data_IF_930651151237
#
_entry.id   IF_930651151237
#
_cell.length_a   1.000
_cell.length_b   1.000
_cell.length_c   1.000
_cell.angle_alpha   90.00
_cell.angle_beta   90.00
_cell.angle_gamma   90.00
#
_symmetry.space_group_name_H-M   'P 1'
#
loop_
_entity.id
_entity.type
_entity.pdbx_description
1 polymer ?
#
# COMPACT_ATOMS: atom_id res chain seq x y z
N UNK A 1 -7.38 3.07 -3.67
CA UNK A 1 -7.09 1.49 -3.59
C UNK A 1 -8.38 1.08 -3.45
N UNK A 2 -8.55 -0.05 -3.92
CA UNK A 2 -9.65 -0.94 -3.68
C UNK A 2 -10.06 -2.08 -2.70
N UNK A 3 -10.83 -1.53 -1.75
CA UNK A 3 -11.29 -2.46 -0.58
C UNK A 3 -11.74 -3.43 -1.06
N UNK A 4 -13.37 -3.70 -1.74
CA UNK A 4 -13.82 -4.39 -2.32
C UNK A 4 -14.31 -5.12 -3.26
N UNK A 5 -14.53 -6.33 -4.17
CA UNK A 5 -14.71 -6.28 -5.34
C UNK A 5 -13.61 -6.91 -5.78
N UNK A 6 -13.78 -7.16 -7.41
CA UNK A 6 -12.21 -7.99 -8.11
C UNK A 6 -10.57 -8.12 -7.83
N UNK A 7 -11.04 -5.98 -7.56
CA UNK A 7 -9.75 -5.59 -8.10
C UNK A 7 -9.53 -5.30 -6.20
N UNK A 8 -9.58 -6.21 -5.60
CA UNK A 8 -9.47 -5.69 -3.89
C UNK A 8 -8.11 -5.62 -4.04
N UNK A 9 -7.36 -4.85 -3.14
CA UNK A 9 -6.02 -4.36 -3.04
C UNK A 9 -5.15 -3.64 -3.81
N UNK A 10 -5.60 -3.52 -4.96
CA UNK A 10 -5.25 -2.84 -6.21
C UNK A 10 -5.49 -1.37 -6.45
N UNK A 11 -4.35 -0.97 -6.93
CA UNK A 11 -4.25 1.28 -7.05
C UNK A 11 -4.93 1.35 -7.96
N UNK A 12 -5.78 2.14 -8.05
CA UNK A 12 -6.14 2.96 -9.20
C UNK A 12 -6.03 4.59 -8.76
N UNK A 13 -6.15 5.33 -9.71
CA UNK A 13 -6.39 6.67 -9.87
C UNK A 13 -7.97 7.18 -10.01
N UNK A 14 -8.31 8.19 -9.28
CA UNK A 14 -9.98 8.44 -9.76
C UNK A 14 -9.64 9.61 -10.92
N UNK A 15 -10.21 9.43 -11.97
CA UNK A 15 -10.23 10.06 -13.23
C UNK A 15 -11.31 11.05 -13.40
N UNK A 16 -12.57 11.02 -12.93
CA UNK A 16 -13.33 11.98 -12.52
C UNK A 16 -14.28 11.54 -11.42
N UNK A 17 -15.36 12.27 -11.22
CA UNK A 17 -16.02 12.00 -10.27
C UNK A 17 -17.51 12.38 -10.61
N UNK A 18 -18.35 11.38 -11.07
CA UNK A 18 -19.47 10.87 -11.83
C UNK A 18 -20.70 11.00 -10.67
N UNK A 19 -21.27 11.11 -9.58
CA UNK A 19 -21.59 11.29 -8.79
C UNK A 19 -21.39 11.64 -7.16
N UNK A 20 -22.30 11.80 -6.15
CA UNK A 20 -21.35 11.83 -4.48
C UNK A 20 -21.05 10.59 -4.29
N UNK A 21 -21.59 9.00 -5.09
CA UNK A 21 -21.68 7.65 -4.44
C UNK A 21 -20.51 6.97 -5.38
N UNK A 22 -20.41 7.28 -7.16
CA UNK A 22 -19.67 6.75 -7.80
C UNK A 22 -18.60 7.74 -8.39
N UNK A 23 -17.47 6.95 -8.59
CA UNK A 23 -15.87 7.16 -9.32
C UNK A 23 -15.45 7.06 -9.98
N UNK A 24 -15.37 7.08 -11.83
CA UNK A 24 -14.90 6.90 -12.53
C UNK A 24 -12.66 6.73 -12.21
N UNK A 25 -12.56 5.70 -12.27
CA UNK A 25 -11.05 4.93 -11.52
C UNK A 25 -10.81 4.13 -13.10
N UNK A 26 -9.05 4.22 -12.76
CA UNK A 26 -8.29 3.39 -13.50
C UNK A 26 -7.05 3.19 -12.81
N UNK A 27 -6.61 2.36 -13.13
CA UNK A 27 -4.82 2.03 -12.53
C UNK A 27 -4.42 1.39 -14.14
N UNK A 28 -3.28 2.60 -14.69
CA UNK A 28 -2.53 1.47 -15.74
C UNK A 28 -1.13 1.11 -15.11
N UNK A 29 -1.32 0.32 -14.17
CA UNK A 29 -0.05 -0.26 -14.06
C UNK A 29 0.21 -1.05 -15.00
N UNK A 30 2.00 -1.59 -15.22
CA UNK A 30 2.38 -2.54 -16.03
C UNK A 30 1.99 -3.73 -15.57
N UNK A 31 2.37 -3.89 -14.15
CA UNK A 31 2.09 -5.20 -13.97
C UNK A 31 0.29 -5.74 -14.54
N UNK A 32 0.05 -6.78 -15.08
CA UNK A 32 -1.56 -7.34 -15.47
C UNK A 32 -1.84 -7.70 -14.25
N UNK A 33 -0.95 -8.00 -13.21
CA UNK A 33 -1.76 -8.33 -12.07
C UNK A 33 -2.42 -7.43 -11.20
N UNK A 34 -1.96 -5.98 -11.68
CA UNK A 34 -2.41 -4.67 -10.61
C UNK A 34 -2.93 -3.58 -11.43
N UNK A 35 -3.29 -4.42 -12.75
CA UNK A 35 -3.69 -3.73 -13.83
C UNK A 35 -5.32 -3.41 -13.57
N UNK A 36 -5.96 -2.48 -13.38
CA UNK A 36 -7.10 -2.48 -13.12
C UNK A 36 -7.82 -1.28 -14.20
N UNK A 37 -8.84 -1.96 -15.18
CA UNK A 37 -9.38 -1.62 -16.09
C UNK A 37 -10.53 -0.27 -15.79
N UNK A 38 -10.82 0.46 -16.90
CA UNK A 38 -11.44 2.16 -16.54
C UNK A 38 -12.58 1.70 -16.26
N UNK A 39 -13.43 2.53 -15.24
CA UNK A 39 -14.50 1.38 -15.07
C UNK A 39 -14.93 2.31 -13.94
N UNK A 40 -16.28 2.45 -13.97
CA UNK A 40 -17.02 2.98 -12.55
C UNK A 40 -17.00 2.30 -11.10
N UNK A 41 -16.54 2.52 -10.44
CA UNK A 41 -16.95 2.34 -8.49
C UNK A 41 -17.74 2.73 -7.17
N UNK A 42 -18.19 2.29 -6.87
CA UNK A 42 -18.98 2.90 -5.37
C UNK A 42 -17.37 3.59 -5.01
N UNK A 43 -17.92 4.79 -4.22
CA UNK A 43 -16.57 5.64 -3.40
C UNK A 43 -16.54 4.21 -1.93
N UNK A 44 -17.76 3.89 -1.52
CA UNK A 44 -17.63 3.24 -0.31
C UNK A 44 -16.99 1.88 -0.75
N UNK A 45 -16.47 1.29 -1.96
CA UNK A 45 -15.74 0.15 -2.43
C UNK A 45 -14.46 0.71 -2.49
N UNK A 46 -13.76 1.72 -2.17
CA UNK A 46 -12.11 2.29 -2.43
C UNK A 46 -12.03 3.35 -1.22
N UNK A 47 -10.77 2.70 -0.98
CA UNK A 47 -10.44 3.94 0.55
C UNK A 47 -8.95 4.52 -0.06
N UNK A 48 -9.38 6.12 -0.07
CA UNK A 48 -8.02 7.19 -0.43
C UNK A 48 -6.85 6.52 0.14
N UNK A 49 -5.90 7.05 -0.74
CA UNK A 49 -4.41 6.72 -0.28
C UNK A 49 -3.63 8.13 -0.09
N UNK A 50 -2.65 8.22 0.72
CA UNK A 50 -1.96 10.00 0.58
C UNK A 50 -1.32 10.22 -0.64
N UNK A 51 -1.36 9.78 -1.55
CA UNK A 51 -0.48 9.83 -2.61
C UNK A 51 -1.84 10.72 -3.54
N UNK A 52 -1.36 11.73 -4.19
CA UNK A 52 -1.79 12.54 -5.40
C UNK A 52 -1.18 13.10 -6.32
N UNK A 53 -1.30 12.54 -7.27
CA UNK A 53 -0.65 12.68 -8.93
C UNK A 53 -1.17 14.32 -9.06
N UNK A 54 -0.41 15.21 -9.23
CA UNK A 54 -0.21 16.88 -9.13
C UNK A 54 -1.00 16.87 -10.42
N UNK A 55 -1.80 18.43 -10.34
CA UNK A 55 -2.36 18.76 -11.83
C UNK A 55 -2.94 17.67 -12.89
N UNK A 56 -3.60 16.69 -12.61
CA UNK A 56 -4.05 15.95 -13.42
C UNK A 56 -5.49 16.44 -13.91
N UNK A 57 -5.40 16.27 -15.13
CA UNK A 57 -6.89 17.29 -15.58
C UNK A 57 -8.31 16.15 -15.68
N UNK A 58 -9.00 16.90 -15.85
CA UNK A 58 -10.37 15.85 -15.47
C UNK A 58 -10.38 15.24 -16.89
N UNK A 59 -10.81 14.08 -16.65
CA UNK A 59 -11.06 13.06 -17.88
C UNK A 59 -10.24 12.55 -18.94
N UNK A 60 -9.05 12.73 -17.95
CA UNK A 60 -7.53 12.86 -18.87
C UNK A 60 -8.22 11.26 -19.55
N UNK A 61 -7.28 10.97 -20.67
CA UNK A 61 -6.85 9.36 -20.99
C UNK A 61 -6.35 8.25 -20.67
N UNK A 62 -6.53 6.78 -20.95
CA UNK A 62 -5.46 6.23 -20.85
C UNK A 62 -3.65 6.53 -20.75
N UNK A 63 -3.62 6.84 -22.09
CA UNK A 63 -1.85 7.31 -22.25
C UNK A 63 -1.83 8.48 -21.35
N UNK A 64 -2.56 9.30 -20.78
CA UNK A 64 -1.89 10.60 -20.26
C UNK A 64 -1.61 10.08 -18.83
N UNK A 65 -2.58 9.31 -18.35
CA UNK A 65 -2.71 8.93 -17.09
C UNK A 65 -1.78 7.78 -16.82
N UNK A 66 -0.97 7.16 -17.94
CA UNK A 66 -0.58 6.12 -17.73
C UNK A 66 1.54 7.15 -17.58
N UNK A 67 1.44 8.06 -18.73
CA UNK A 67 2.36 8.65 -18.45
C UNK A 67 2.79 9.61 -17.09
N UNK A 68 1.58 10.34 -16.63
CA UNK A 68 1.62 10.78 -15.45
C UNK A 68 2.43 9.52 -13.76
N UNK A 69 1.04 8.60 -14.26
CA UNK A 69 1.21 7.53 -13.20
C UNK A 69 3.00 7.04 -13.13
N UNK A 70 3.50 6.88 -14.06
CA UNK A 70 4.84 6.72 -14.42
C UNK A 70 5.86 7.49 -13.57
N UNK A 71 5.51 8.49 -14.20
CA UNK A 71 6.34 10.17 -13.94
C UNK A 71 6.32 10.21 -12.24
N UNK A 72 5.32 9.82 -11.74
CA UNK A 72 5.10 10.38 -9.91
C UNK A 72 5.69 9.24 -9.46
N UNK A 73 6.14 8.30 -10.10
CA UNK A 73 6.34 6.74 -9.46
C UNK A 73 5.56 6.35 -8.16
N UNK A 74 4.25 6.27 -8.77
CA UNK A 74 2.71 6.17 -7.66
C UNK A 74 2.90 4.34 -6.98
N UNK A 75 3.79 3.64 -8.00
CA UNK A 75 3.38 2.36 -7.37
C UNK A 75 4.87 2.63 -6.49
N UNK A 76 5.95 2.88 -6.77
CA UNK A 76 7.19 2.68 -5.72
C UNK A 76 6.63 3.64 -4.51
N UNK A 77 6.27 4.70 -4.29
CA UNK A 77 5.65 5.44 -3.18
C UNK A 77 4.54 4.83 -2.44
N UNK A 78 3.79 4.00 -3.29
CA UNK A 78 2.82 3.01 -2.45
C UNK A 78 3.41 1.23 -1.55
N UNK A 79 4.46 1.29 -2.85
CA UNK A 79 4.93 0.15 -1.94
C UNK A 79 6.32 0.73 -0.50
N UNK A 80 6.36 2.08 -0.36
CA UNK A 80 7.35 2.02 0.07
C UNK A 80 6.46 3.15 1.72
N UNK A 81 5.54 3.16 1.49
CA UNK A 81 4.48 3.18 2.36
C UNK A 81 4.67 2.77 3.58
N UNK A 82 3.88 3.18 4.95
CA UNK A 82 3.83 2.92 5.96
C UNK A 82 2.47 1.37 6.05
N UNK A 83 1.67 1.55 5.20
CA UNK A 83 0.40 1.09 4.76
C UNK A 83 1.14 -0.42 3.95
N UNK A 84 1.86 -0.17 3.45
CA UNK A 84 2.22 -0.74 2.13
C UNK A 84 3.00 -1.85 3.10
N UNK A 85 4.19 -1.74 3.77
CA UNK A 85 4.99 -2.10 4.48
C UNK A 85 4.14 -2.97 5.38
N UNK A 86 3.62 -2.54 6.38
CA UNK A 86 2.07 -2.80 7.12
C UNK A 86 2.11 -4.19 6.57
N UNK A 87 0.43 -4.06 5.45
CA UNK A 87 0.04 -5.29 4.97
C UNK A 87 1.35 -6.56 4.46
N UNK A 88 2.15 -5.95 3.71
CA UNK A 88 3.30 -6.88 3.43
C UNK A 88 3.98 -8.12 4.81
N UNK A 89 4.30 -7.46 5.79
CA UNK A 89 4.10 -7.88 7.35
C UNK A 89 3.39 -8.79 7.81
N UNK A 90 2.25 -8.50 7.29
CA UNK A 90 1.31 -9.06 7.62
C UNK A 90 0.78 -10.58 6.85
N UNK A 91 0.87 -10.42 5.66
CA UNK A 91 1.03 -11.67 4.54
C UNK A 91 2.15 -12.34 4.92
N UNK A 92 3.35 -11.91 4.83
CA UNK A 92 4.43 -12.81 5.53
C UNK A 92 4.26 -13.90 6.74
N UNK A 93 3.79 -12.67 7.82
CA UNK A 93 3.83 -13.66 9.15
C UNK A 93 2.53 -15.03 8.75
N UNK A 94 1.61 -14.63 8.11
CA UNK A 94 0.72 -15.40 7.53
C UNK A 94 1.26 -16.96 7.23
N UNK A 95 2.19 -16.59 6.38
CA UNK A 95 2.72 -17.39 5.22
C UNK A 95 3.37 -18.36 6.42
N UNK A 96 4.53 -18.16 7.50
CA UNK A 96 5.97 -18.44 8.25
C UNK A 96 5.38 -19.80 8.69
N UNK A 97 6.27 -20.63 7.84
CA UNK A 97 6.37 -22.16 8.37
C UNK A 97 6.71 -22.12 10.25
N UNK A 98 6.17 -23.35 10.65
CA UNK A 98 6.47 -23.75 12.19
C UNK A 98 8.58 -23.09 12.47
N UNK A 99 8.62 -23.97 12.02
CA UNK A 99 10.68 -23.95 11.73
C UNK A 99 10.57 -22.24 11.99
N UNK A 100 10.28 -21.45 11.01
CA UNK A 100 10.44 -20.12 10.98
C UNK A 100 10.02 -19.22 12.21
N UNK A 101 8.22 -19.93 12.69
CA UNK A 101 8.09 -18.95 13.88
C UNK A 101 9.18 -19.35 14.94
N UNK A 102 9.68 -20.35 15.33
CA UNK A 102 10.82 -20.63 16.09
C UNK A 102 12.23 -19.84 16.21
N UNK A 103 12.56 -19.70 15.07
CA UNK A 103 14.11 -18.46 14.64
C UNK A 103 13.27 -17.48 15.07
N UNK A 104 11.95 -16.91 14.79
CA UNK A 104 11.76 -15.61 15.17
C UNK A 104 11.24 -15.58 16.58
N UNK A 105 10.54 -16.05 17.47
CA UNK A 105 10.55 -16.48 18.59
C UNK A 105 12.16 -16.00 19.60
N UNK A 106 13.22 -16.63 19.41
CA UNK A 106 14.52 -16.77 19.56
C UNK A 106 15.20 -15.31 19.52
N UNK A 107 14.84 -14.76 18.16
CA UNK A 107 15.42 -13.23 17.72
C UNK A 107 14.78 -12.65 18.46
N UNK A 108 13.94 -12.50 18.85
CA UNK A 108 12.89 -12.11 19.78
C UNK A 108 13.14 -11.55 21.10
N UNK A 109 13.96 -13.12 21.61
CA UNK A 109 14.24 -12.78 22.71
C UNK A 109 15.52 -12.10 22.80
N UNK A 110 16.91 -12.86 21.74
CA UNK A 110 17.68 -11.92 21.81
C UNK A 110 17.63 -10.33 21.94
N UNK A 111 16.75 -10.15 20.99
CA UNK A 111 16.57 -8.33 20.89
C UNK A 111 15.74 -7.68 22.11
N UNK A 112 14.75 -8.79 22.96
CA UNK A 112 14.33 -8.07 23.68
C UNK A 112 15.45 -8.07 25.34
N UNK A 113 16.53 -8.91 25.31
CA UNK A 113 17.55 -9.03 26.24
C UNK A 113 18.51 -7.89 25.79
N UNK A 114 18.87 -7.54 24.50
CA UNK A 114 20.01 -6.57 24.25
C UNK A 114 19.31 -4.91 24.82
N UNK A 115 18.07 -4.83 24.56
CA UNK A 115 17.41 -3.66 24.89
C UNK A 115 17.05 -3.17 26.24
N UNK A 116 16.96 -4.63 27.28
CA UNK A 116 16.53 -4.71 28.52
C UNK A 116 17.93 -4.14 29.18
N UNK A 117 19.10 -4.71 28.61
CA UNK A 117 21.13 -4.49 28.83
C UNK A 117 21.11 -3.10 28.71
N UNK A 118 20.33 -2.15 27.58
CA UNK A 118 20.81 -0.72 27.08
C UNK A 118 20.07 0.15 27.94
N UNK A 119 18.86 -0.43 28.22
CA UNK A 119 17.84 0.83 28.76
C UNK A 119 18.05 0.48 30.38
N UNK A 120 18.90 -0.18 31.27
CA UNK A 120 19.32 -0.48 32.49
C UNK A 120 20.64 0.02 32.44
N UNK A 121 21.45 -0.18 31.40
CA UNK A 121 22.88 1.29 31.87
C UNK A 121 22.72 2.48 31.21
N UNK A 122 21.43 3.37 30.76
CA UNK A 122 20.79 4.52 30.30
C UNK A 122 20.32 4.85 31.99
N UNK A 123 19.31 3.85 32.61
CA UNK A 123 18.55 4.26 33.82
C UNK A 123 19.71 4.33 35.41
N UNK A 124 20.83 3.96 35.41
CA UNK A 124 21.86 3.50 36.11
C UNK A 124 22.67 5.09 35.73
N UNK A 125 23.17 5.73 34.92
CA UNK A 125 23.13 6.73 34.19
C UNK A 125 22.86 8.34 34.37
N UNK A 126 21.79 7.82 34.17
CA UNK A 126 20.51 9.31 35.15
C UNK A 126 20.42 9.18 36.40
#
# INVERSE_FOLDING_TARGET
MFAKGPYTGRLAAIVQIIDHKRVLLEGPSSNPAQHVPRQSAPLSHVSLTSIVIPKLPLAVGQSGLKKQWESEKVEDKFNNSVYAKSKAKLARRKELSDFERFKVMVLRKQARFEVRKSVAQSKGKA
#
